data_IF_462319571169
#
_entry.id   IF_462319571169
#
_cell.length_a   1.000
_cell.length_b   1.000
_cell.length_c   1.000
_cell.angle_alpha   90.00
_cell.angle_beta   90.00
_cell.angle_gamma   90.00
#
_symmetry.space_group_name_H-M   'P 1'
#
loop_
_entity.id
_entity.type
_entity.pdbx_description
1 polymer ?
#
# COMPACT_ATOMS: atom_id res chain seq x y z
N UNK A 1 6.28 -7.52 -27.81
CA UNK A 1 6.85 -8.67 -27.77
C UNK A 1 7.99 -8.61 -26.21
N UNK A 2 8.47 -9.52 -26.01
CA UNK A 2 8.96 -9.59 -24.33
C UNK A 2 8.98 -8.39 -23.49
N UNK A 3 8.04 -8.41 -22.68
CA UNK A 3 8.13 -7.80 -21.24
C UNK A 3 9.06 -8.55 -20.43
N UNK A 4 10.34 -8.20 -20.09
CA UNK A 4 10.87 -8.52 -19.43
C UNK A 4 11.06 -8.10 -17.87
N UNK A 5 10.49 -8.65 -16.91
CA UNK A 5 10.13 -8.27 -15.70
C UNK A 5 11.69 -7.92 -15.18
N UNK A 6 12.38 -6.61 -14.91
CA UNK A 6 13.77 -6.38 -14.14
C UNK A 6 14.07 -6.44 -12.75
N UNK A 7 13.67 -7.78 -12.06
CA UNK A 7 14.07 -7.23 -10.85
C UNK A 7 15.94 -6.50 -10.12
N UNK A 8 14.54 -5.09 -9.93
CA UNK A 8 15.82 -4.40 -9.22
C UNK A 8 14.72 -3.47 -8.17
N UNK A 9 15.23 -2.45 -7.25
CA UNK A 9 14.64 -1.72 -6.69
C UNK A 9 13.42 -0.93 -7.30
N UNK A 10 12.62 -1.43 -6.48
CA UNK A 10 10.83 -0.87 -7.21
C UNK A 10 10.39 -1.96 -8.79
N UNK A 11 8.90 -1.58 -8.92
CA UNK A 11 8.30 -2.37 -10.51
C UNK A 11 9.15 -1.83 -11.38
N UNK A 12 9.91 -2.13 -11.93
CA UNK A 12 10.45 -1.39 -13.68
C UNK A 12 10.10 -2.39 -14.85
N UNK A 13 9.36 -1.82 -15.30
CA UNK A 13 8.70 -2.59 -16.27
C UNK A 13 9.17 -2.16 -17.74
N UNK A 14 10.36 -2.34 -18.53
CA UNK A 14 10.75 -2.01 -19.47
C UNK A 14 9.78 -2.43 -21.13
N UNK A 15 9.21 -1.64 -22.09
CA UNK A 15 8.69 -2.34 -23.34
C UNK A 15 9.80 -1.42 -24.71
N UNK A 16 9.91 -2.23 -25.31
CA UNK A 16 10.89 -1.67 -26.37
C UNK A 16 9.99 -2.05 -27.82
N UNK A 17 10.41 -1.41 -28.79
CA UNK A 17 10.19 -1.01 -30.31
C UNK A 17 11.62 -1.13 -30.59
N UNK A 18 11.71 -2.16 -31.80
CA UNK A 18 13.16 -1.88 -32.70
C UNK A 18 12.79 -0.85 -33.77
N UNK A 19 13.26 -0.28 -33.91
CA UNK A 19 13.19 0.48 -35.00
C UNK A 19 14.23 0.33 -36.28
N UNK A 20 13.73 0.83 -37.56
CA UNK A 20 14.40 0.21 -39.12
C UNK A 20 15.47 0.69 -39.30
N UNK A 21 16.24 1.62 -38.31
CA UNK A 21 17.82 1.68 -38.31
C UNK A 21 18.26 1.47 -36.41
N UNK A 22 17.87 0.61 -35.94
CA UNK A 22 18.33 -0.20 -34.90
C UNK A 22 18.75 0.91 -33.84
N UNK A 23 19.71 0.76 -33.11
CA UNK A 23 20.34 2.16 -32.09
C UNK A 23 21.49 2.70 -32.78
N UNK A 24 22.04 2.71 -34.46
CA UNK A 24 22.92 3.19 -34.96
C UNK A 24 22.64 4.94 -34.43
N UNK A 25 21.70 5.35 -34.73
CA UNK A 25 21.11 6.97 -34.79
C UNK A 25 20.68 7.47 -33.34
N UNK A 26 20.94 6.59 -32.49
CA UNK A 26 20.67 6.72 -31.02
C UNK A 26 19.12 5.85 -30.59
N UNK A 27 18.84 6.23 -29.20
CA UNK A 27 17.62 5.65 -29.13
C UNK A 27 16.73 6.47 -28.33
N UNK A 28 14.88 6.15 -28.19
CA UNK A 28 14.21 7.60 -28.03
C UNK A 28 13.49 6.94 -26.89
N UNK A 29 13.81 7.57 -24.99
CA UNK A 29 13.32 6.66 -24.19
C UNK A 29 12.53 7.53 -23.72
N UNK A 30 10.97 6.83 -23.22
CA UNK A 30 10.02 7.44 -22.43
C UNK A 30 10.48 6.90 -20.77
N UNK A 31 10.06 7.40 -19.92
CA UNK A 31 10.82 7.04 -18.73
C UNK A 31 9.49 7.74 -17.40
N UNK A 32 9.32 7.03 -16.71
CA UNK A 32 7.95 7.41 -15.97
C UNK A 32 8.52 6.49 -14.52
N UNK A 33 8.13 7.05 -13.57
CA UNK A 33 7.92 6.30 -11.93
C UNK A 33 6.43 5.70 -11.93
N UNK A 34 5.93 4.39 -11.33
CA UNK A 34 5.19 3.97 -11.24
C UNK A 34 4.75 3.68 -9.01
N UNK A 35 5.76 3.99 -8.27
CA UNK A 35 5.25 3.46 -7.20
C UNK A 35 4.66 4.53 -6.97
N UNK A 36 3.82 4.04 -6.03
CA UNK A 36 2.86 5.04 -5.11
C UNK A 36 3.06 5.22 -3.84
N UNK A 37 2.94 5.84 -2.83
CA UNK A 37 2.99 6.31 -1.63
C UNK A 37 1.62 5.19 -0.55
N UNK A 38 2.31 4.38 0.36
CA UNK A 38 1.84 3.51 1.11
C UNK A 38 2.41 3.82 2.67
N UNK A 39 1.99 2.63 3.68
CA UNK A 39 2.39 2.44 4.02
C UNK A 39 3.00 1.14 4.58
N UNK A 40 4.11 0.71 4.81
CA UNK A 40 5.14 -0.45 4.68
C UNK A 40 4.68 -0.60 6.30
N UNK A 41 4.65 -1.73 6.42
CA UNK A 41 5.24 -2.42 7.60
C UNK A 41 6.55 -2.56 8.08
N UNK A 42 6.61 -2.30 9.85
CA UNK A 42 7.42 -2.12 10.38
C UNK A 42 7.97 -4.04 11.14
N UNK A 43 9.13 -4.14 11.20
CA UNK A 43 9.88 -5.60 11.03
C UNK A 43 9.01 -6.31 11.94
N UNK A 44 8.63 -5.83 13.15
CA UNK A 44 8.18 -6.21 14.57
C UNK A 44 6.96 -5.38 14.63
N UNK A 45 5.73 -5.34 14.09
CA UNK A 45 4.69 -4.76 13.64
C UNK A 45 3.73 -4.81 15.18
N UNK A 46 2.98 -6.02 15.21
CA UNK A 46 1.87 -6.14 15.70
C UNK A 46 2.22 -5.59 17.46
N UNK A 47 1.35 -4.99 17.93
CA UNK A 47 1.28 -5.00 19.46
C UNK A 47 -0.04 -4.66 19.66
N UNK A 48 -0.23 -4.18 21.04
CA UNK A 48 -1.50 -3.81 21.50
C UNK A 48 -1.13 -2.69 22.89
N UNK A 49 -2.75 -1.84 22.42
CA UNK A 49 -2.35 -0.66 23.80
C UNK A 49 -3.95 -0.53 23.30
N UNK A 50 -4.64 0.02 25.09
CA UNK A 50 -5.76 0.22 25.01
C UNK A 50 -6.97 -0.42 24.88
N UNK A 51 -6.70 -1.52 24.85
CA UNK A 51 -7.45 -3.30 24.45
C UNK A 51 -8.23 -2.93 23.07
N UNK A 52 -6.84 -2.48 22.13
CA UNK A 52 -6.92 -2.76 20.71
C UNK A 52 -5.60 -3.48 19.99
N UNK A 53 -5.43 -3.68 19.31
CA UNK A 53 -4.16 -4.70 18.04
C UNK A 53 -4.20 -3.54 17.58
N UNK A 54 -3.25 -3.61 16.90
CA UNK A 54 -2.69 -2.44 15.85
C UNK A 54 -1.23 -2.96 15.21
N UNK A 55 -1.36 -3.02 14.21
CA UNK A 55 0.26 -2.54 13.51
C UNK A 55 1.05 -1.19 13.04
N UNK A 56 2.10 -1.41 13.44
CA UNK A 56 3.15 -0.03 13.19
C UNK A 56 3.46 -0.36 11.78
N UNK A 57 3.78 0.87 11.27
CA UNK A 57 4.17 1.03 9.89
C UNK A 57 4.99 2.59 9.76
N UNK A 58 5.67 2.73 8.74
CA UNK A 58 6.20 3.90 8.10
C UNK A 58 5.62 3.99 6.93
N UNK A 59 5.77 5.39 6.70
CA UNK A 59 5.08 5.67 5.09
C UNK A 59 6.69 5.91 4.07
N UNK A 60 6.14 5.39 2.94
CA UNK A 60 7.05 5.73 1.98
C UNK A 60 6.45 6.74 1.22
N UNK A 61 7.48 7.55 0.52
CA UNK A 61 6.73 8.71 -0.67
C UNK A 61 5.88 9.63 -0.12
N UNK A 62 6.41 10.97 -0.88
CA UNK A 62 5.41 12.64 0.12
C UNK A 62 4.31 12.00 0.27
N UNK A 63 3.94 12.07 1.54
CA UNK A 63 1.91 12.26 2.21
C UNK A 63 2.39 13.23 2.57
N UNK A 64 0.69 13.95 2.73
CA UNK A 64 0.48 15.24 3.72
C UNK A 64 -0.51 13.27 4.56
N UNK A 65 0.06 13.41 6.22
CA UNK A 65 -0.41 12.64 6.78
C UNK A 65 -1.58 12.39 7.33
N UNK A 66 -2.38 13.60 7.22
CA UNK A 66 -3.10 13.87 8.16
C UNK A 66 -4.48 13.16 6.76
N UNK A 67 -4.01 12.93 5.82
CA UNK A 67 -4.81 12.77 5.15
C UNK A 67 -5.08 10.69 4.91
N UNK A 68 -4.46 10.46 5.20
CA UNK A 68 -4.18 8.79 5.61
C UNK A 68 -4.84 8.54 7.17
N UNK A 69 -5.73 9.28 7.56
CA UNK A 69 -6.11 8.65 9.18
C UNK A 69 -7.84 9.37 8.84
N UNK A 70 -8.61 8.11 9.38
CA UNK A 70 -9.63 8.16 9.40
C UNK A 70 -10.28 7.77 8.18
N UNK A 71 -9.52 7.30 7.06
CA UNK A 71 -9.96 6.49 5.65
C UNK A 71 -9.91 4.86 5.99
N UNK A 72 -10.94 4.12 4.86
CA UNK A 72 -10.68 3.31 4.76
C UNK A 72 -9.34 2.05 4.10
N UNK A 73 -8.55 1.36 4.75
CA UNK A 73 -7.04 1.15 4.30
C UNK A 73 -7.50 -0.36 3.92
N UNK A 74 -6.87 -1.06 2.52
CA UNK A 74 -6.59 -2.25 2.82
C UNK A 74 -5.27 -2.78 2.71
N UNK A 75 -4.96 -4.20 3.22
CA UNK A 75 -3.97 -4.63 3.08
C UNK A 75 -3.26 -5.46 2.04
N UNK A 76 -2.26 -5.15 1.28
CA UNK A 76 -1.35 -6.17 0.18
C UNK A 76 -0.17 -6.82 0.64
N UNK A 77 0.55 -7.60 -0.02
CA UNK A 77 1.60 -8.04 0.25
C UNK A 77 1.77 -9.61 -0.18
N UNK A 78 2.99 -9.56 0.35
CA UNK A 78 3.68 -10.89 0.95
C UNK A 78 4.38 -11.25 1.83
N UNK A 79 3.82 -12.64 2.28
CA UNK A 79 4.76 -13.22 4.19
C UNK A 79 5.45 -14.64 3.60
N UNK A 80 6.61 -15.05 3.90
CA UNK A 80 7.31 -16.28 3.27
C UNK A 80 7.45 -16.54 4.39
N UNK A 81 7.54 -17.93 4.37
CA UNK A 81 7.59 -18.36 5.85
C UNK A 81 9.18 -19.24 5.71
N UNK A 82 9.36 -19.83 6.87
CA UNK A 82 10.83 -20.14 7.45
C UNK A 82 11.12 -21.52 6.38
N UNK A 83 9.80 -22.20 5.96
CA UNK A 83 9.62 -23.24 4.86
C UNK A 83 9.91 -22.69 3.51
N UNK A 84 10.26 -21.77 3.38
CA UNK A 84 9.99 -20.84 2.02
C UNK A 84 8.90 -20.75 1.32
N UNK A 85 7.46 -21.06 2.29
CA UNK A 85 5.99 -21.22 1.22
C UNK A 85 5.63 -19.57 1.24
N UNK A 86 5.57 -18.78 0.18
CA UNK A 86 4.99 -17.76 -0.18
C UNK A 86 3.39 -17.61 -0.09
N UNK A 87 2.92 -16.77 0.87
CA UNK A 87 1.67 -16.83 1.04
C UNK A 87 1.56 -14.95 0.11
N UNK A 88 0.66 -14.72 -0.58
CA UNK A 88 -0.20 -13.72 -0.72
C UNK A 88 -1.06 -13.18 -0.45
N UNK A 89 -0.87 -12.15 0.71
CA UNK A 89 -1.93 -11.32 1.21
C UNK A 89 -2.53 -10.08 0.39
N UNK A 90 -3.92 -10.29 0.05
CA UNK A 90 -4.98 -9.19 -0.15
C UNK A 90 -6.30 -9.09 0.63
N UNK A 91 -6.71 -8.15 1.54
CA UNK A 91 -7.29 -7.95 2.16
C UNK A 91 -8.16 -6.05 1.96
N UNK A 92 -9.47 -6.27 1.89
CA UNK A 92 -9.67 -4.93 1.68
C UNK A 92 -10.64 -4.51 0.48
N UNK A 93 -10.39 -5.19 -0.44
CA UNK A 93 -10.62 -4.96 -2.12
C UNK A 93 -12.30 -5.85 -1.89
N UNK A 94 -11.67 -6.81 -1.52
CA UNK A 94 -13.41 -7.62 -2.01
C UNK A 94 -14.50 -7.56 -1.00
N UNK A 95 -15.40 -7.33 -2.01
CA UNK A 95 -16.98 -6.75 -0.65
C UNK A 95 -17.54 -8.60 -0.03
N UNK A 96 -16.80 -7.94 1.42
CA UNK A 96 -17.08 -8.25 2.55
C UNK A 96 -16.06 -8.51 3.34
N UNK A 97 -14.77 -8.28 2.58
CA UNK A 97 -13.50 -8.04 3.43
C UNK A 97 -13.40 -7.38 4.27
N UNK A 98 -12.65 -7.33 5.64
CA UNK A 98 -12.73 -5.97 6.17
C UNK A 98 -11.75 -4.97 5.95
N UNK A 99 -11.66 -3.85 6.32
CA UNK A 99 -10.99 -2.63 5.95
C UNK A 99 -10.46 -2.12 7.33
N UNK A 100 -9.31 -1.66 7.23
CA UNK A 100 -8.04 -1.04 8.16
C UNK A 100 -8.47 0.39 8.14
N UNK A 101 -8.30 0.96 9.00
CA UNK A 101 -7.89 2.54 9.47
C UNK A 101 -7.05 2.92 10.54
N UNK A 102 -6.19 3.94 9.94
CA UNK A 102 -5.75 4.77 11.00
C UNK A 102 -6.56 5.61 12.36
N UNK A 103 -6.79 5.35 13.34
CA UNK A 103 -7.58 6.16 14.47
C UNK A 103 -7.35 7.77 14.57
N UNK A 104 -8.35 8.94 14.28
CA UNK A 104 -8.09 9.91 14.73
C UNK A 104 -9.04 10.11 15.67
N UNK A 105 -8.64 11.49 16.41
CA UNK A 105 -9.53 12.10 17.87
C UNK A 105 -10.30 12.78 17.30
N UNK A 106 -11.92 12.48 17.95
CA UNK A 106 -13.24 14.13 17.24
C UNK A 106 -12.03 15.73 18.07
N UNK A 107 -12.57 16.23 17.45
CA UNK A 107 -12.75 17.24 17.63
C UNK A 107 -12.23 17.95 19.46
N UNK A 108 -13.36 17.29 19.61
CA UNK A 108 -13.93 18.20 20.77
C UNK A 108 -12.29 17.37 22.14
N UNK A 109 -11.89 16.65 21.58
CA UNK A 109 -10.63 15.59 22.18
C UNK A 109 -9.29 16.66 21.72
N UNK A 110 -9.23 17.02 20.60
CA UNK A 110 -8.44 17.13 19.81
C UNK A 110 -7.88 18.70 19.78
N UNK A 111 -8.24 19.39 20.71
CA UNK A 111 -7.72 20.73 20.93
C UNK A 111 -6.19 20.67 20.31
N UNK A 112 -5.53 20.40 21.25
CA UNK A 112 -3.81 20.26 21.12
C UNK A 112 -3.38 19.96 19.30
N UNK A 113 -4.21 18.68 19.08
CA UNK A 113 -3.88 18.97 17.58
C UNK A 113 -4.18 19.98 16.50
N UNK A 114 -5.56 20.24 16.99
CA UNK A 114 -5.97 21.31 15.83
C UNK A 114 -4.88 22.54 16.28
N UNK A 115 -4.63 23.08 17.02
CA UNK A 115 -3.49 24.21 17.10
C UNK A 115 -2.00 23.82 16.52
N UNK A 116 -1.93 22.12 16.19
CA UNK A 116 -0.78 22.45 15.98
C UNK A 116 -0.48 22.72 14.47
N UNK A 117 0.86 23.44 13.81
CA UNK A 117 1.10 23.53 12.28
C UNK A 117 0.06 21.44 11.22
N UNK A 118 0.03 22.25 9.98
CA UNK A 118 -0.61 20.51 9.56
C UNK A 118 0.70 19.67 9.54
N UNK A 119 2.14 20.31 8.87
CA UNK A 119 3.12 19.24 8.91
C UNK A 119 2.89 18.36 10.22
N UNK A 120 3.02 18.77 11.37
CA UNK A 120 3.41 18.61 12.85
C UNK A 120 2.27 17.86 13.37
N UNK A 121 1.07 18.43 12.93
CA UNK A 121 -0.26 17.69 13.47
C UNK A 121 -0.34 15.85 14.00
N UNK A 122 0.34 15.32 12.39
CA UNK A 122 0.80 13.89 12.31
C UNK A 122 1.80 13.50 12.47
N UNK A 123 2.75 12.97 13.48
CA UNK A 123 3.92 12.25 12.78
C UNK A 123 3.58 11.15 11.99
N UNK A 124 4.97 10.65 11.56
CA UNK A 124 5.36 9.20 11.36
C UNK A 124 4.47 8.36 12.18
N UNK A 125 4.98 8.23 13.20
CA UNK A 125 5.22 7.29 14.73
C UNK A 125 3.00 7.35 14.82
N UNK A 126 2.65 8.06 14.37
CA UNK A 126 0.69 8.12 14.48
C UNK A 126 0.48 7.44 13.23
N UNK A 127 0.67 7.09 12.62
CA UNK A 127 0.36 6.46 11.39
C UNK A 127 0.08 4.65 11.89
N UNK A 128 0.23 4.22 13.08
CA UNK A 128 -0.31 2.66 13.50
C UNK A 128 -1.37 2.46 13.04
N UNK A 129 -1.66 1.36 12.30
CA UNK A 129 -3.11 0.96 11.91
C UNK A 129 -3.87 -0.17 12.63
N UNK A 130 -4.81 0.50 12.86
CA UNK A 130 -5.89 -0.61 14.03
C UNK A 130 -6.47 -1.83 13.21
N UNK A 131 -6.11 -3.19 13.93
CA UNK A 131 -6.45 -4.02 13.46
C UNK A 131 -7.56 -5.33 14.15
N UNK A 132 -7.54 -4.50 15.36
CA UNK A 132 -8.91 -5.36 15.85
C UNK A 132 -8.99 -4.80 17.31
N UNK A 133 -9.94 -5.04 17.87
CA UNK A 133 -10.29 -5.04 19.40
C UNK A 133 -11.18 -5.52 19.74
N UNK A 134 -11.41 -7.18 19.72
CA UNK A 134 -11.55 -8.57 20.68
C UNK A 134 -10.89 -9.33 21.05
N UNK A 135 -10.48 -9.42 22.32
CA UNK A 135 -9.55 -10.43 22.93
C UNK A 135 -9.93 -11.72 22.65
N UNK A 136 -8.75 -12.64 22.89
CA UNK A 136 -9.05 -13.82 23.25
C UNK A 136 -9.76 -14.28 24.37
N UNK A 137 -10.80 -15.40 24.27
CA UNK A 137 -11.62 -15.43 25.60
C UNK A 137 -10.54 -16.48 27.03
N UNK A 138 -9.75 -15.62 27.42
CA UNK A 138 -8.86 -16.16 28.27
C UNK A 138 -8.67 -15.26 29.03
N UNK A 139 -8.98 -15.22 30.28
CA UNK A 139 -8.34 -14.23 31.23
C UNK A 139 -7.20 -14.55 31.60
N UNK A 140 -6.49 -14.96 31.47
CA UNK A 140 -5.02 -15.61 31.69
C UNK A 140 -4.21 -14.71 31.12
N UNK A 141 -4.75 -15.30 29.65
CA UNK A 141 -3.51 -14.49 28.33
C UNK A 141 -3.57 -12.80 28.49
N UNK A 142 -2.29 -12.88 28.39
CA UNK A 142 -1.07 -11.51 28.05
C UNK A 142 -1.38 -11.06 26.80
N UNK A 143 -1.22 -9.94 26.66
CA UNK A 143 -1.89 -9.39 24.93
C UNK A 143 -2.77 -9.85 24.48
N UNK A 144 -3.90 -10.02 25.12
CA UNK A 144 -5.66 -11.12 24.58
C UNK A 144 -5.82 -10.88 23.01
N UNK A 145 -5.49 -9.39 23.12
CA UNK A 145 -5.80 -8.79 21.72
C UNK A 145 -5.22 -8.92 20.47
N UNK A 146 -3.73 -8.76 20.85
CA UNK A 146 -3.14 -8.89 20.04
C UNK A 146 -2.85 -10.66 19.46
N UNK A 147 -3.10 -11.77 20.48
CA UNK A 147 -3.11 -13.20 20.58
C UNK A 147 -4.18 -13.37 19.39
N UNK A 148 -5.57 -12.42 19.88
CA UNK A 148 -6.68 -13.03 19.25
C UNK A 148 -6.34 -12.96 17.14
N UNK A 149 -5.39 -11.67 17.08
CA UNK A 149 -5.00 -11.40 15.77
C UNK A 149 -4.48 -12.42 15.22
N UNK A 150 -3.28 -13.02 16.12
CA UNK A 150 -2.29 -13.61 15.63
C UNK A 150 -3.30 -15.10 15.24
N UNK A 151 -3.78 -15.27 15.99
CA UNK A 151 -5.20 -16.47 16.13
C UNK A 151 -6.00 -16.65 14.37
N UNK A 152 -6.16 -15.27 14.23
CA UNK A 152 -7.12 -15.53 12.77
C UNK A 152 -6.32 -15.66 11.33
N UNK A 153 -4.90 -14.92 11.31
CA UNK A 153 -4.02 -14.71 10.94
C UNK A 153 -3.30 -16.19 10.62
N UNK A 154 -3.37 -17.00 11.75
CA UNK A 154 -2.83 -18.70 11.88
C UNK A 154 -4.15 -19.37 10.93
N UNK A 155 -5.36 -19.09 11.41
CA UNK A 155 -6.33 -20.23 10.70
C UNK A 155 -6.76 -19.53 9.05
N UNK A 156 -6.46 -18.56 8.82
CA UNK A 156 -6.73 -18.20 7.68
C UNK A 156 -5.47 -18.42 6.28
N UNK A 157 -4.34 -18.18 7.17
CA UNK A 157 -3.27 -17.92 6.28
C UNK A 157 -2.15 -19.07 6.90
N UNK A 158 -2.22 -19.46 8.18
CA UNK A 158 -1.21 -20.27 8.37
C UNK A 158 0.07 -19.22 8.76
N UNK A 159 -0.04 -18.19 9.29
CA UNK A 159 0.86 -17.29 9.54
C UNK A 159 1.49 -16.89 11.21
N UNK A 160 2.16 -17.41 11.48
CA UNK A 160 2.84 -17.07 13.35
C UNK A 160 4.03 -15.61 13.01
N UNK A 161 3.80 -15.14 14.38
CA UNK A 161 4.11 -13.79 14.56
C UNK A 161 5.48 -13.62 13.63
N UNK A 162 6.88 -14.46 14.05
CA UNK A 162 8.02 -14.94 13.53
C UNK A 162 7.82 -14.66 11.77
N UNK A 163 6.43 -15.09 11.28
CA UNK A 163 6.76 -14.86 10.04
C UNK A 163 6.40 -13.33 9.50
N UNK A 164 5.91 -12.12 10.43
CA UNK A 164 5.74 -11.00 10.20
C UNK A 164 7.38 -10.15 9.99
N UNK A 165 8.03 -10.78 10.80
CA UNK A 165 9.39 -10.38 10.57
C UNK A 165 10.01 -10.79 8.59
N UNK A 166 9.72 -11.26 7.96
CA UNK A 166 10.03 -11.08 6.15
C UNK A 166 9.42 -10.65 5.65
N UNK A 167 7.84 -10.02 6.44
CA UNK A 167 6.34 -9.84 5.55
C UNK A 167 7.23 -8.58 4.74
N UNK A 168 6.72 -8.04 3.16
CA UNK A 168 6.43 -7.19 2.74
C UNK A 168 5.01 -7.09 2.64
N UNK A 169 4.70 -6.27 3.33
CA UNK A 169 3.17 -6.02 3.66
C UNK A 169 2.76 -4.33 3.40
N UNK A 170 1.83 -3.82 2.78
CA UNK A 170 1.91 -2.65 2.39
C UNK A 170 -0.04 -2.35 2.27
N UNK A 171 -0.15 -0.92 3.27
CA UNK A 171 -1.49 -0.77 3.53
C UNK A 171 -1.14 0.47 2.36
N UNK A 172 -2.26 0.60 1.40
CA UNK A 172 -2.86 1.53 0.99
C UNK A 172 -4.47 2.27 0.89
N UNK A 173 -5.00 3.20 0.12
CA UNK A 173 -6.48 3.56 0.44
C UNK A 173 -6.85 2.30 -0.39
N UNK A 174 -8.36 1.98 0.38
CA UNK A 174 -9.09 1.28 -0.43
C UNK A 174 -10.40 1.43 -1.26
N UNK A 175 -10.20 2.66 -1.29
CA UNK A 175 -11.38 3.46 -2.44
C UNK A 175 -10.95 2.89 -3.78
N UNK A 176 -12.45 2.87 -4.47
CA UNK A 176 -12.32 2.02 -5.87
C UNK A 176 -12.29 3.39 -6.30
N UNK A 177 -12.13 3.18 -7.92
CA UNK A 177 -12.00 4.67 -8.16
C UNK A 177 -13.63 4.80 -9.44
N UNK A 178 -13.71 6.38 -9.43
CA UNK A 178 -15.37 6.65 -9.26
C UNK A 178 -15.30 7.92 -10.35
N UNK A 179 -16.07 7.87 -10.57
CA UNK A 179 -16.43 9.64 -11.78
C UNK A 179 -16.63 10.44 -10.80
N UNK A 180 -16.04 11.77 -10.60
CA UNK A 180 -16.54 12.91 -9.84
C UNK A 180 -17.13 13.57 -10.43
N UNK A 181 -17.85 14.92 -10.41
CA UNK A 181 -19.31 15.31 -11.02
C UNK A 181 -20.29 15.20 -11.55
N UNK A 182 -21.18 15.67 -11.78
CA UNK A 182 -22.53 15.80 -12.59
C UNK A 182 -22.04 15.00 -13.68
N UNK A 183 -21.44 15.99 -14.21
CA UNK A 183 -20.95 15.36 -15.79
C UNK A 183 -19.92 14.04 -15.96
N UNK A 184 -19.55 13.86 -15.14
CA UNK A 184 -18.80 12.79 -14.66
C UNK A 184 -17.52 12.64 -15.51
N UNK A 185 -16.90 13.94 -15.56
CA UNK A 185 -16.00 14.53 -16.81
C UNK A 185 -14.42 14.15 -15.76
N UNK A 186 -14.55 13.65 -14.47
CA UNK A 186 -13.18 13.46 -14.00
C UNK A 186 -13.08 12.19 -13.13
N UNK A 187 -11.99 11.19 -13.01
CA UNK A 187 -11.82 10.29 -12.79
C UNK A 187 -11.11 10.44 -10.76
N UNK A 188 -11.67 9.96 -9.98
CA UNK A 188 -11.33 10.15 -8.54
C UNK A 188 -10.76 8.50 -8.34
N UNK A 189 -9.80 8.94 -7.90
CA UNK A 189 -8.61 7.43 -7.54
C UNK A 189 -7.77 7.29 -6.95
N UNK A 190 -7.59 6.60 -6.15
CA UNK A 190 -5.87 6.40 -5.76
C UNK A 190 -4.94 5.95 -6.57
N UNK A 191 -3.93 6.99 -6.78
CA UNK A 191 -2.46 5.79 -7.71
C UNK A 191 -2.81 6.45 -9.32
N UNK A 192 -2.95 8.11 -8.99
CA UNK A 192 -3.22 8.85 -10.38
C UNK A 192 -1.54 9.00 -10.68
N UNK A 193 -1.26 9.88 -9.32
CA UNK A 193 0.40 9.76 -9.24
C UNK A 193 0.86 8.34 -8.30
N UNK A 194 1.62 7.59 -9.58
CA UNK A 194 1.98 8.20 -10.70
C UNK A 194 1.91 7.66 -11.81
N UNK A 195 0.88 6.91 -12.16
CA UNK A 195 0.02 6.22 -13.38
C UNK A 195 -0.16 7.04 -14.61
N UNK A 196 -0.45 8.31 -14.22
CA UNK A 196 -0.45 9.23 -14.98
C UNK A 196 0.41 9.89 -15.95
N UNK A 197 2.11 9.69 -15.34
CA UNK A 197 2.47 9.68 -16.61
C UNK A 197 3.51 8.30 -17.39
N UNK A 198 3.04 6.87 -16.75
CA UNK A 198 3.54 6.08 -16.86
C UNK A 198 2.47 5.23 -17.98
N UNK A 199 1.08 6.21 -18.14
CA UNK A 199 0.00 5.66 -18.77
C UNK A 199 0.36 5.88 -20.41
N UNK A 200 -0.10 7.07 -20.12
CA UNK A 200 0.93 7.91 -21.90
C UNK A 200 1.99 7.05 -22.23
N UNK A 201 2.91 6.95 -21.56
CA UNK A 201 4.22 6.09 -22.22
C UNK A 201 4.02 5.05 -22.35
N UNK A 202 3.51 4.38 -22.16
CA UNK A 202 3.16 2.97 -22.56
C UNK A 202 2.02 2.79 -23.73
N UNK A 203 0.76 3.74 -23.68
CA UNK A 203 0.10 3.98 -25.10
C UNK A 203 0.84 4.55 -26.04
N UNK A 204 2.06 5.46 -25.94
CA UNK A 204 2.84 5.84 -26.63
C UNK A 204 3.75 4.85 -27.59
N UNK A 205 3.79 3.97 -26.83
CA UNK A 205 4.70 2.88 -27.46
C UNK A 205 3.96 2.18 -28.06
N UNK A 206 2.64 1.73 -27.25
CA UNK A 206 1.62 0.29 -28.21
C UNK A 206 1.25 0.60 -29.50
N UNK A 207 0.74 2.14 -29.63
CA UNK A 207 0.32 2.75 -31.01
C UNK A 207 1.40 2.90 -31.79
N UNK A 208 3.22 3.10 -31.43
CA UNK A 208 4.00 3.31 -32.72
C UNK A 208 4.04 2.10 -33.59
N UNK A 209 3.77 2.44 -34.48
CA UNK A 209 3.95 2.10 -35.77
C UNK A 209 5.27 2.04 -36.50
N UNK A 210 6.10 1.15 -37.23
CA UNK A 210 6.92 1.27 -37.83
C UNK A 210 8.11 2.27 -37.66
N UNK A 211 8.39 2.25 -36.13
CA UNK A 211 9.43 3.34 -35.73
C UNK A 211 10.63 3.21 -36.49
N UNK A 212 11.25 4.74 -36.99
CA UNK A 212 12.58 4.85 -37.39
C UNK A 212 13.81 4.37 -36.50
N UNK A 213 13.59 4.71 -35.54
CA UNK A 213 14.55 4.95 -34.48
C UNK A 213 13.79 4.23 -33.15
N UNK A 214 14.84 3.44 -32.60
CA UNK A 214 14.27 2.30 -31.80
C UNK A 214 13.84 3.45 -30.21
#
# INVERSE_FOLDING_TARGET
RDVAPSRGLGDVYKRQIMGKEGCKNGVRIAAAHIDNPRLDLKPIPLYESSEMAYLKTHYYGGIKKYQWTAIPLAMHGVVVKSDGTVIKVCIGEEAGDPQFTITDILPHLGQDQVTKPLGTAFTGEDLNILIGSRPVRDEEAKDAYKLNIMRLLNEKYGIIEADLISAEIEFVPAFKAVDIGFDRSLVGAYGHDDRVCAYPALEAILNCKNPVQT
#
